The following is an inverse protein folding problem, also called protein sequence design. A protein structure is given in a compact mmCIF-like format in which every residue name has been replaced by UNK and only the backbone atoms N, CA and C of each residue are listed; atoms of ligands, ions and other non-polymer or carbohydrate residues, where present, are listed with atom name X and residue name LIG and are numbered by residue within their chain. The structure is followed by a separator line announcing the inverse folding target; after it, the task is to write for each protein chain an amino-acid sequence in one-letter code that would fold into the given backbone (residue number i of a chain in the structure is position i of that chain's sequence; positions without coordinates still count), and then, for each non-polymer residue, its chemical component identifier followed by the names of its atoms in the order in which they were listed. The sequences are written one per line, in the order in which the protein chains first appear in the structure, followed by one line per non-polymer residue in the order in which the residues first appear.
data_IF_959977137558
#
_entry.id   IF_959977137558
#
_cell.length_a   1.000
_cell.length_b   1.000
_cell.length_c   1.000
_cell.angle_alpha   90.00
_cell.angle_beta   90.00
_cell.angle_gamma   90.00
#
_symmetry.space_group_name_H-M   'P 1'
#
loop_
_entity.id
_entity.type
_entity.pdbx_description
1 polymer ?
#
# COMPACT_ATOMS: atom_id res chain seq x y z
N UNK A 1 13.63 -67.84 9.66
CA UNK A 1 13.62 -67.51 10.83
C UNK A 1 14.43 -66.24 10.92
N UNK A 2 15.83 -66.29 10.21
CA UNK A 2 16.79 -64.80 10.28
C UNK A 2 16.14 -64.27 8.90
N UNK A 3 15.51 -64.78 8.32
CA UNK A 3 15.17 -63.92 7.13
C UNK A 3 14.23 -63.42 7.65
N UNK A 4 13.47 -63.51 8.19
CA UNK A 4 11.59 -62.61 8.60
C UNK A 4 11.89 -61.52 9.75
N UNK A 5 13.02 -61.85 10.39
CA UNK A 5 13.63 -61.23 11.73
C UNK A 5 14.30 -60.18 11.23
N UNK A 6 15.30 -60.20 9.81
CA UNK A 6 15.97 -59.39 8.83
C UNK A 6 14.70 -58.46 8.18
N UNK A 7 13.40 -58.44 7.49
CA UNK A 7 12.76 -58.07 6.91
C UNK A 7 11.97 -57.48 7.61
N UNK A 8 11.69 -57.81 9.11
CA UNK A 8 10.85 -56.90 10.19
C UNK A 8 11.77 -55.72 10.76
N UNK A 9 12.90 -56.08 10.73
CA UNK A 9 14.30 -55.50 10.62
C UNK A 9 14.36 -54.08 9.89
N UNK A 10 14.25 -54.65 8.69
CA UNK A 10 14.50 -53.53 7.14
C UNK A 10 13.03 -52.65 7.12
N UNK A 11 12.19 -53.56 7.78
CA UNK A 11 10.83 -52.93 7.31
C UNK A 11 10.67 -51.64 8.74
N UNK A 12 11.35 -51.67 9.85
CA UNK A 12 11.35 -50.76 11.02
C UNK A 12 12.11 -49.83 10.47
N UNK A 13 13.57 -50.27 9.68
CA UNK A 13 14.40 -49.02 9.67
C UNK A 13 13.66 -48.31 8.55
N UNK A 14 12.47 -48.84 7.29
CA UNK A 14 12.05 -48.22 6.55
C UNK A 14 11.09 -47.33 7.06
N UNK A 15 10.56 -47.37 8.30
CA UNK A 15 9.45 -46.92 8.68
C UNK A 15 9.87 -45.83 9.62
N UNK A 16 11.45 -46.07 10.13
CA UNK A 16 12.07 -45.27 11.32
C UNK A 16 12.39 -43.69 10.39
N UNK A 17 12.99 -44.74 9.21
CA UNK A 17 13.59 -43.91 8.14
C UNK A 17 12.77 -43.02 7.75
N UNK A 18 13.21 -41.56 8.10
CA UNK A 18 12.52 -40.57 8.07
C UNK A 18 12.13 -39.88 6.55
N UNK A 19 12.33 -40.76 5.65
CA UNK A 19 12.39 -40.35 4.30
C UNK A 19 10.91 -40.29 3.78
N UNK A 20 9.46 -41.13 3.91
CA UNK A 20 8.41 -41.35 4.22
C UNK A 20 8.11 -39.48 3.85
N UNK A 21 8.57 -39.31 5.47
CA UNK A 21 8.34 -37.85 6.20
C UNK A 21 9.25 -36.66 5.28
N UNK A 22 10.54 -37.04 5.15
CA UNK A 22 11.06 -35.87 4.39
C UNK A 22 10.72 -35.52 3.52
N UNK A 23 9.85 -36.74 2.39
CA UNK A 23 9.55 -36.84 1.04
C UNK A 23 8.15 -36.34 1.03
N UNK A 24 7.42 -35.46 1.88
CA UNK A 24 6.41 -35.13 2.30
C UNK A 24 6.71 -33.87 2.70
N UNK A 25 7.98 -33.33 3.40
CA UNK A 25 8.03 -32.38 3.68
C UNK A 25 8.64 -31.45 2.65
N UNK A 26 9.22 -32.40 1.55
CA UNK A 26 10.14 -31.47 0.18
C UNK A 26 8.72 -31.37 -1.17
N UNK A 27 7.33 -31.92 -0.56
CA UNK A 27 6.23 -31.93 -1.59
C UNK A 27 5.61 -30.30 -1.05
N UNK A 28 5.52 -30.56 0.43
CA UNK A 28 4.78 -29.08 1.04
C UNK A 28 5.55 -28.08 1.18
N UNK A 29 6.83 -28.44 0.51
CA UNK A 29 8.08 -27.24 0.37
C UNK A 29 8.24 -26.59 -1.01
N UNK A 30 7.73 -27.28 -2.22
CA UNK A 30 7.91 -27.29 -3.08
C UNK A 30 6.33 -26.66 -3.09
N UNK A 31 5.37 -26.80 -2.52
CA UNK A 31 3.80 -26.20 -3.06
C UNK A 31 4.18 -24.57 -2.55
N UNK A 32 4.77 -24.34 -0.98
CA UNK A 32 5.24 -23.31 -0.95
C UNK A 32 5.85 -22.43 -1.56
N UNK A 33 7.02 -23.45 -2.46
CA UNK A 33 7.77 -22.92 -3.13
C UNK A 33 7.06 -22.28 -4.85
N UNK A 34 6.24 -23.13 -5.09
CA UNK A 34 5.27 -22.46 -6.11
C UNK A 34 4.37 -21.31 -5.59
N UNK A 35 3.78 -21.45 -4.71
CA UNK A 35 2.48 -20.37 -3.91
C UNK A 35 3.76 -19.26 -4.32
N UNK A 36 4.89 -19.59 -3.71
CA UNK A 36 5.89 -18.08 -3.47
C UNK A 36 6.47 -17.20 -5.01
N UNK A 37 6.80 -18.45 -5.86
CA UNK A 37 6.72 -18.17 -7.46
C UNK A 37 5.58 -17.52 -7.81
N UNK A 38 4.18 -17.91 -7.77
CA UNK A 38 3.00 -16.96 -7.87
C UNK A 38 3.15 -15.97 -7.61
N UNK A 39 2.98 -15.71 -6.34
CA UNK A 39 3.48 -14.30 -5.61
C UNK A 39 4.22 -13.17 -5.73
N UNK A 40 5.11 -14.06 -6.02
CA UNK A 40 6.71 -12.85 -6.80
C UNK A 40 6.24 -12.47 -8.03
N UNK A 41 5.42 -13.71 -8.54
CA UNK A 41 5.03 -13.10 -10.26
C UNK A 41 4.21 -11.99 -10.34
N UNK A 42 3.34 -12.33 -9.13
CA UNK A 42 2.09 -11.08 -9.39
C UNK A 42 2.56 -9.79 -8.53
N UNK A 43 3.40 -10.01 -7.51
CA UNK A 43 4.06 -8.58 -7.06
C UNK A 43 5.37 -8.01 -8.21
N UNK A 44 5.91 -8.95 -9.25
CA UNK A 44 6.50 -7.95 -10.65
C UNK A 44 5.28 -7.72 -11.40
N UNK A 45 3.99 -8.40 -11.41
CA UNK A 45 3.29 -7.41 -12.55
C UNK A 45 2.65 -6.53 -11.94
N UNK A 46 2.28 -6.07 -10.40
CA UNK A 46 1.95 -4.69 -9.52
C UNK A 46 3.28 -4.03 -9.62
N UNK A 47 4.09 -4.20 -10.00
CA UNK A 47 5.52 -3.48 -9.79
C UNK A 47 5.57 -3.00 -11.12
N UNK A 48 5.40 -3.81 -11.93
CA UNK A 48 5.51 -3.20 -13.61
C UNK A 48 3.95 -2.24 -13.82
N UNK A 49 3.22 -2.54 -13.09
CA UNK A 49 1.74 -1.64 -13.01
C UNK A 49 2.13 -0.13 -12.25
N UNK A 50 2.91 -0.23 -11.11
CA UNK A 50 3.35 1.06 -10.48
C UNK A 50 4.16 1.58 -10.94
N UNK A 51 5.58 0.86 -11.60
CA UNK A 51 6.55 1.42 -13.02
C UNK A 51 5.57 2.25 -14.34
N UNK A 52 4.45 1.55 -14.86
CA UNK A 52 3.98 2.13 -15.58
C UNK A 52 3.08 3.39 -14.89
N UNK A 53 2.63 3.01 -14.03
CA UNK A 53 1.79 4.53 -13.59
C UNK A 53 2.89 5.50 -13.27
N UNK A 54 3.66 5.63 -13.06
CA UNK A 54 4.61 6.56 -12.18
C UNK A 54 5.49 7.14 -13.80
N UNK A 55 5.58 6.16 -14.76
CA UNK A 55 6.01 6.87 -16.07
C UNK A 55 5.18 7.21 -16.34
N UNK A 56 3.76 7.17 -16.51
CA UNK A 56 2.78 8.05 -16.90
C UNK A 56 2.76 9.45 -16.33
N UNK A 57 2.17 9.18 -14.92
CA UNK A 57 2.79 10.43 -13.85
C UNK A 57 3.93 11.65 -14.15
N UNK A 58 4.88 10.70 -14.27
CA UNK A 58 6.32 11.53 -14.90
C UNK A 58 5.85 11.98 -16.59
N UNK A 59 5.26 11.50 -17.22
CA UNK A 59 5.37 12.25 -18.66
C UNK A 59 4.36 13.14 -18.14
N UNK A 60 3.10 13.20 -17.95
CA UNK A 60 2.24 14.20 -17.29
C UNK A 60 2.74 15.61 -16.12
N UNK A 61 3.96 14.84 -15.74
CA UNK A 61 4.43 16.08 -14.70
C UNK A 61 5.16 16.77 -16.00
N UNK A 62 5.79 16.10 -16.71
CA UNK A 62 6.90 16.86 -17.90
C UNK A 62 6.16 17.47 -18.97
N UNK A 63 4.69 17.17 -19.16
CA UNK A 63 3.90 17.55 -20.07
C UNK A 63 3.42 19.08 -19.63
N UNK A 64 2.96 18.88 -17.98
CA UNK A 64 3.03 20.26 -17.42
C UNK A 64 3.79 21.56 -17.28
N UNK A 65 5.18 20.76 -16.48
CA UNK A 65 6.43 21.77 -16.93
C UNK A 65 6.48 22.25 -18.11
N UNK A 66 6.42 21.73 -19.35
CA UNK A 66 6.36 21.92 -20.63
C UNK A 66 5.60 22.95 -20.81
N UNK A 67 4.51 22.74 -20.22
CA UNK A 67 3.50 23.72 -20.56
C UNK A 67 3.62 25.15 -19.40
N UNK A 68 4.29 25.03 -18.73
CA UNK A 68 4.89 26.30 -17.68
C UNK A 68 5.50 27.03 -17.79
N UNK A 69 6.50 26.48 -18.67
CA UNK A 69 7.89 26.88 -19.32
C UNK A 69 7.41 27.78 -20.68
N UNK A 70 6.75 27.14 -21.51
CA UNK A 70 5.86 27.56 -22.59
C UNK A 70 5.12 29.17 -22.07
N UNK A 71 4.17 29.04 -21.34
CA UNK A 71 3.26 30.05 -20.63
C UNK A 71 4.50 31.11 -20.17
N UNK A 72 5.78 30.76 -19.38
CA UNK A 72 6.85 31.82 -19.05
C UNK A 72 7.49 32.40 -20.04
N UNK A 73 7.54 31.73 -20.88
CA UNK A 73 8.11 32.33 -22.32
C UNK A 73 7.33 33.30 -22.85
N UNK A 74 6.25 32.89 -23.13
CA UNK A 74 4.71 33.77 -23.73
C UNK A 74 4.93 35.17 -22.69
N UNK A 75 4.94 35.27 -21.20
CA UNK A 75 5.10 36.41 -20.66
C UNK A 75 6.27 36.94 -21.02
N UNK A 76 7.47 36.71 -20.92
CA UNK A 76 8.42 37.66 -20.75
C UNK A 76 8.55 37.44 -21.99
N UNK A 77 7.78 37.39 -22.95
CA UNK A 77 8.00 38.40 -24.26
C UNK A 77 6.89 39.02 -24.95
N UNK A 78 5.80 39.18 -23.81
CA UNK A 78 4.92 39.87 -23.49
C UNK A 78 5.28 41.06 -22.57
N UNK A 79 5.96 40.80 -21.78
CA UNK A 79 6.82 41.59 -20.83
C UNK A 79 8.14 42.01 -21.71
N UNK A 80 8.90 42.22 -23.00
CA UNK A 80 9.28 42.59 -23.55
C UNK A 80 8.87 43.39 -24.41
N UNK A 81 7.73 42.88 -25.12
CA UNK A 81 6.81 43.90 -25.79
C UNK A 81 5.96 44.96 -24.96
N UNK A 82 5.96 44.75 -23.70
CA UNK A 82 5.18 46.33 -23.00
C UNK A 82 6.27 46.83 -22.63
N UNK A 83 7.72 46.57 -22.42
CA UNK A 83 8.83 47.40 -22.34
C UNK A 83 9.20 48.03 -23.49
N UNK A 84 8.79 47.74 -24.27
CA UNK A 84 9.22 48.38 -26.05
C UNK A 84 8.30 49.42 -26.50
N UNK A 85 6.41 48.93 -25.86
CA UNK A 85 5.74 49.75 -26.19
C UNK A 85 5.56 51.37 -25.31
N UNK A 86 6.40 50.71 -23.70
CA UNK A 86 6.39 52.04 -22.71
C UNK A 86 7.81 53.05 -23.14
N UNK A 87 8.59 52.37 -23.97
CA UNK A 87 9.86 53.45 -24.43
C UNK A 87 9.54 54.31 -25.90
N UNK A 88 8.20 53.58 -26.65
CA UNK A 88 7.79 54.27 -27.72
C UNK A 88 7.04 55.35 -26.94
N UNK A 89 6.19 55.09 -26.13
CA UNK A 89 5.63 56.03 -25.49
C UNK A 89 5.80 56.97 -24.73
N UNK A 90 7.30 56.79 -23.99
CA UNK A 90 8.08 57.74 -23.57
C UNK A 90 8.83 58.29 -24.70
N UNK A 91 8.98 58.01 -26.42
CA UNK A 91 9.34 59.21 -27.22
C UNK A 91 8.56 59.99 -27.90
N UNK A 92 6.91 59.60 -27.56
CA UNK A 92 6.08 60.42 -27.96
C UNK A 92 5.84 61.62 -27.03
N UNK A 93 6.01 61.31 -25.51
CA UNK A 93 6.04 62.14 -24.40
C UNK A 93 6.59 63.28 -24.31
N UNK A 94 8.02 63.45 -25.33
CA UNK A 94 8.95 64.86 -25.25
C UNK A 94 8.09 65.60 -26.16
N UNK A 95 7.01 65.51 -26.78
CA UNK A 95 6.24 66.32 -27.51
C UNK A 95 5.15 67.18 -27.27
N UNK A 96 4.45 66.24 -26.18
CA UNK A 96 3.37 67.38 -25.65
C UNK A 96 2.68 67.35 -24.16
N UNK A 97 2.11 68.20 -23.21
CA UNK A 97 1.66 68.07 -22.22
C UNK A 97 2.76 68.00 -20.95
N UNK A 98 2.25 68.29 -20.34
CA UNK A 98 3.14 67.95 -18.64
C UNK A 98 3.28 66.65 -18.88
N UNK A 99 4.79 66.25 -18.62
CA UNK A 99 5.39 65.11 -18.92
C UNK A 99 4.96 63.71 -17.55
N UNK A 100 5.12 64.53 -16.60
CA UNK A 100 4.39 64.07 -15.28
C UNK A 100 3.05 63.40 -15.03
N UNK A 101 2.55 64.34 -15.66
CA UNK A 101 0.90 63.89 -15.79
C UNK A 101 0.62 63.08 -16.68
N UNK A 102 1.05 62.91 -17.60
CA UNK A 102 1.00 62.04 -18.82
C UNK A 102 1.50 60.69 -18.42
N UNK A 103 2.46 60.31 -18.00
CA UNK A 103 3.60 59.23 -17.03
C UNK A 103 2.57 58.75 -16.15
N UNK A 104 2.04 59.45 -15.13
CA UNK A 104 1.01 58.82 -14.18
C UNK A 104 -0.16 58.01 -14.87
N UNK A 105 -0.65 58.92 -15.90
CA UNK A 105 -1.85 58.02 -16.47
C UNK A 105 -1.09 56.71 -17.16
N UNK A 106 -0.49 56.94 -17.87
CA UNK A 106 0.01 55.30 -18.81
C UNK A 106 0.77 54.67 -17.94
N UNK A 107 1.46 54.52 -16.52
CA UNK A 107 1.92 53.67 -15.19
C UNK A 107 0.61 53.54 -14.74
N UNK A 108 -0.61 53.72 -14.68
CA UNK A 108 -1.78 53.49 -14.09
C UNK A 108 -2.33 52.60 -15.11
N UNK A 109 -2.34 52.61 -15.88
CA UNK A 109 -2.71 51.83 -17.29
C UNK A 109 -2.70 50.79 -17.33
N UNK A 110 -1.29 50.68 -17.28
CA UNK A 110 -0.42 49.51 -16.80
C UNK A 110 -0.72 48.79 -16.41
N UNK A 111 -0.33 49.74 -15.15
CA UNK A 111 -0.86 48.46 -13.55
C UNK A 111 -2.26 48.33 -13.40
N UNK A 112 -3.37 48.57 -13.94
CA UNK A 112 -4.53 48.09 -14.24
C UNK A 112 -4.72 46.72 -15.72
N UNK A 113 -3.90 47.07 -16.27
CA UNK A 113 -3.84 45.88 -17.23
C UNK A 113 -3.15 44.68 -17.21
N UNK A 114 -2.03 44.86 -15.98
CA UNK A 114 -0.99 44.08 -15.58
C UNK A 114 -1.50 43.60 -14.04
N UNK A 115 -2.74 44.10 -13.63
CA UNK A 115 -3.57 43.83 -12.19
C UNK A 115 -4.94 42.66 -12.86
N UNK A 116 -4.97 42.75 -14.12
CA UNK A 116 -6.05 42.06 -14.95
C UNK A 116 -5.45 40.76 -14.96
N UNK A 117 -4.16 40.82 -15.94
CA UNK A 117 -3.95 39.48 -16.16
C UNK A 117 -3.39 38.74 -15.00
N UNK A 118 -3.04 39.56 -14.11
CA UNK A 118 -2.48 38.51 -12.87
C UNK A 118 -3.93 38.49 -11.83
N UNK A 119 -4.81 38.83 -12.01
CA UNK A 119 -5.80 38.61 -11.55
C UNK A 119 -6.21 37.07 -12.14
N UNK A 120 -6.35 36.71 -13.06
CA UNK A 120 -6.75 35.64 -13.89
C UNK A 120 -6.02 34.24 -13.66
N UNK A 121 -4.34 34.75 -13.51
CA UNK A 121 -3.60 33.67 -13.12
C UNK A 121 -3.92 33.26 -11.81
N UNK A 122 -4.01 34.46 -10.79
CA UNK A 122 -4.89 34.12 -9.31
C UNK A 122 -5.80 33.38 -9.35
N UNK A 123 -6.80 33.72 -10.34
CA UNK A 123 -8.31 32.79 -10.47
C UNK A 123 -7.81 31.47 -10.65
N UNK A 124 -6.89 31.10 -11.83
CA UNK A 124 -6.79 29.62 -12.36
C UNK A 124 -5.69 29.16 -11.35
N UNK A 125 -4.74 29.82 -10.35
CA UNK A 125 -3.87 29.08 -9.16
C UNK A 125 -5.52 28.62 -8.28
N UNK A 126 -6.37 30.00 -8.09
CA UNK A 126 -7.54 29.21 -6.85
C UNK A 126 -8.05 27.74 -7.15
N UNK A 127 -8.56 27.76 -8.40
CA UNK A 127 -9.14 26.53 -9.58
C UNK A 127 -7.87 25.76 -9.27
N UNK A 128 -6.99 25.43 -9.26
CA UNK A 128 -6.39 24.30 -9.39
C UNK A 128 -5.86 24.30 -7.55
N UNK A 129 -5.82 25.21 -6.34
CA UNK A 129 -6.29 24.66 -5.53
C UNK A 129 -7.03 23.70 -4.86
N UNK A 130 -8.65 24.03 -5.45
CA UNK A 130 -9.44 23.59 -5.66
C UNK A 130 -9.31 22.44 -6.02
N UNK A 131 -9.29 21.89 -6.96
CA UNK A 131 -8.98 20.65 -7.55
C UNK A 131 -8.16 19.74 -6.54
N UNK A 132 -6.90 20.40 -5.94
CA UNK A 132 -6.29 19.47 -5.41
C UNK A 132 -6.67 19.20 -4.22
N UNK A 133 -7.45 19.78 -3.17
CA UNK A 133 -8.45 19.77 -2.20
C UNK A 133 -9.60 18.55 -2.46
N UNK A 134 -10.13 18.67 -3.57
CA UNK A 134 -10.88 17.57 -3.73
C UNK A 134 -10.50 16.25 -3.97
N UNK A 135 -9.24 16.21 -4.92
CA UNK A 135 -8.37 15.05 -4.73
C UNK A 135 -8.33 14.25 -3.68
N UNK A 136 -7.44 15.38 -2.40
CA UNK A 136 -7.04 15.19 -1.35
C UNK A 136 -8.37 14.48 -0.37
N UNK A 137 -9.43 15.36 -0.50
CA UNK A 137 -10.91 14.47 0.51
C UNK A 137 -11.14 13.30 0.00
N UNK A 138 -11.30 13.29 -1.72
CA UNK A 138 -11.40 12.05 -2.50
C UNK A 138 -10.71 10.79 -1.84
N UNK A 139 -9.22 10.96 -1.75
CA UNK A 139 -8.39 9.93 -1.63
C UNK A 139 -8.48 9.66 -0.24
N UNK A 140 -8.55 10.76 0.75
CA UNK A 140 -8.98 10.39 2.40
C UNK A 140 -10.22 9.39 2.65
N UNK A 141 -11.26 9.78 1.64
CA UNK A 141 -12.43 8.48 1.74
C UNK A 141 -12.00 7.40 1.39
N UNK A 142 -11.35 7.07 -0.08
CA UNK A 142 -11.27 6.47 -0.48
C UNK A 142 -9.82 5.33 0.45
N UNK A 143 -8.99 6.12 1.28
CA UNK A 143 -8.33 5.68 2.33
C UNK A 143 -9.07 4.99 3.34
N UNK A 144 -9.85 5.35 3.66
CA UNK A 144 -10.70 5.55 5.27
C UNK A 144 -11.44 3.96 4.74
N UNK A 145 -12.11 3.47 3.54
CA UNK A 145 -12.80 2.87 3.09
C UNK A 145 -11.93 1.67 3.41
N UNK A 146 -10.60 1.38 2.28
CA UNK A 146 -10.10 0.25 2.36
C UNK A 146 -9.32 -0.10 3.41
N UNK A 147 -9.17 0.99 4.50
CA UNK A 147 -8.18 0.75 6.17
C UNK A 147 -9.17 -0.23 6.49
N UNK A 148 -10.52 0.13 6.28
CA UNK A 148 -11.44 -0.53 7.35
C UNK A 148 -11.83 -1.92 6.79
N UNK A 149 -11.86 -1.94 5.56
CA UNK A 149 -11.30 -3.10 4.76
C UNK A 149 -10.24 -4.09 5.63
N UNK A 150 -9.14 -3.05 5.55
CA UNK A 150 -7.83 -4.25 6.03
C UNK A 150 -7.70 -3.97 7.05
N UNK A 151 -8.32 -3.97 8.29
CA UNK A 151 -8.76 -3.82 9.45
C UNK A 151 -9.97 -5.08 9.84
N UNK A 152 -10.75 -5.33 8.82
CA UNK A 152 -11.19 -6.21 9.13
C UNK A 152 -10.62 -7.61 8.80
N UNK A 153 -9.96 -7.70 7.75
CA UNK A 153 -8.96 -8.85 7.74
C UNK A 153 -8.10 -9.07 8.31
N UNK A 154 -7.49 -8.15 8.98
CA UNK A 154 -6.77 -8.18 10.34
C UNK A 154 -7.38 -8.97 11.16
N UNK A 155 -8.27 -8.33 11.83
CA UNK A 155 -9.42 -9.10 12.96
C UNK A 155 -9.10 -10.44 12.81
N UNK A 156 -9.78 -10.85 11.29
CA UNK A 156 -9.98 -12.28 11.27
C UNK A 156 -9.37 -13.51 10.68
N UNK A 157 -7.68 -12.57 10.49
CA UNK A 157 -6.34 -13.47 10.64
C UNK A 157 -5.89 -13.67 12.16
N UNK A 158 -5.82 -12.80 12.80
CA UNK A 158 -5.76 -12.49 14.32
C UNK A 158 -6.54 -13.78 14.78
N UNK A 159 -7.88 -13.74 14.54
CA UNK A 159 -9.00 -14.97 15.31
C UNK A 159 -8.41 -16.27 14.50
N UNK A 160 -7.92 -16.69 13.55
CA UNK A 160 -7.62 -18.23 12.81
C UNK A 160 -6.11 -18.21 13.40
N UNK A 161 -5.56 -17.39 13.69
CA UNK A 161 -4.02 -17.46 14.50
C UNK A 161 -4.31 -17.69 15.85
N UNK A 162 -4.87 -16.95 16.22
CA UNK A 162 -5.19 -17.52 18.06
C UNK A 162 -6.24 -19.31 18.31
N UNK A 163 -7.04 -19.10 17.55
CA UNK A 163 -8.01 -20.53 16.74
C UNK A 163 -6.66 -21.26 16.89
N UNK A 164 -5.43 -21.50 15.51
CA UNK A 164 -4.49 -22.35 15.59
C UNK A 164 -3.44 -22.68 16.98
N UNK A 165 -3.30 -21.48 17.53
CA UNK A 165 -2.53 -21.54 18.97
C UNK A 165 -3.19 -22.60 19.66
N UNK A 166 -4.15 -21.75 19.99
CA UNK A 166 -5.26 -23.03 20.73
C UNK A 166 -5.30 -24.49 20.54
N UNK A 167 -5.76 -24.53 19.40
CA UNK A 167 -5.56 -25.96 18.36
C UNK A 167 -4.06 -26.69 18.72
N UNK A 168 -3.46 -26.37 18.58
CA UNK A 168 -1.84 -26.61 18.53
C UNK A 168 -1.95 -27.11 19.99
N UNK A 169 -1.87 -26.43 21.45
CA UNK A 169 -1.96 -26.75 22.62
C UNK A 169 -2.88 -27.95 22.65
N UNK A 170 -3.89 -27.82 22.34
CA UNK A 170 -5.15 -28.97 22.45
C UNK A 170 -4.16 -30.13 21.69
N UNK A 171 -4.00 -30.39 20.10
CA UNK A 171 -3.23 -31.38 19.56
C UNK A 171 -1.89 -32.06 20.63
N UNK A 172 -1.18 -30.97 20.88
CA UNK A 172 -0.38 -31.22 22.01
C UNK A 172 -0.31 -32.38 23.05
N UNK A 173 -1.64 -31.64 23.81
CA UNK A 173 -1.90 -32.46 24.77
C UNK A 173 -2.29 -34.23 24.40
N UNK A 174 -3.08 -34.44 23.21
CA UNK A 174 -3.88 -35.40 22.50
C UNK A 174 -2.18 -36.22 21.88
N UNK A 175 -1.43 -35.60 21.50
CA UNK A 175 0.11 -36.62 21.13
C UNK A 175 0.49 -36.79 22.21
N UNK A 176 0.50 -36.59 23.39
CA UNK A 176 0.86 -36.79 24.73
C UNK A 176 0.13 -38.05 25.51
N UNK A 177 -1.06 -38.15 25.67
CA UNK A 177 -1.97 -38.93 25.65
C UNK A 177 -1.83 -40.09 24.66
N UNK A 178 -1.74 -40.00 23.70
CA UNK A 178 -1.85 -40.77 22.33
C UNK A 178 -0.56 -41.78 22.63
N UNK A 179 0.99 -40.97 23.21
CA UNK A 179 2.18 -41.92 23.21
C UNK A 179 2.58 -42.35 24.45
N UNK A 180 1.98 -41.77 25.30
CA UNK A 180 1.57 -42.21 27.03
C UNK A 180 0.97 -44.07 26.52
N UNK A 181 -0.54 -44.07 25.90
CA UNK A 181 -1.12 -44.87 25.66
C UNK A 181 -0.23 -45.98 24.76
N UNK A 182 0.40 -45.55 23.62
CA UNK A 182 1.68 -46.83 22.93
C UNK A 182 2.58 -46.95 24.09
N UNK A 183 2.85 -45.79 24.82
CA UNK A 183 4.15 -46.45 25.47
C UNK A 183 3.45 -47.95 26.77
N UNK A 184 2.58 -47.73 27.21
CA UNK A 184 1.60 -48.79 27.97
C UNK A 184 1.36 -50.42 27.27
N UNK A 185 0.59 -50.17 26.11
CA UNK A 185 0.46 -51.11 25.30
C UNK A 185 1.89 -51.85 24.64
N UNK A 186 3.36 -51.01 24.41
CA UNK A 186 4.21 -51.43 23.95
C UNK A 186 4.57 -52.46 25.16
N UNK A 187 4.56 -52.05 26.29
CA UNK A 187 5.05 -52.44 27.48
C UNK A 187 4.00 -53.92 27.81
N UNK A 188 2.75 -53.89 26.92
CA UNK A 188 2.28 -54.86 27.44
C UNK A 188 2.10 -55.74 26.31
N UNK A 189 2.71 -55.77 25.17
CA UNK A 189 2.58 -56.38 23.87
C UNK A 189 3.93 -57.32 24.15
N UNK A 190 5.25 -56.33 24.90
CA UNK A 190 6.12 -56.71 24.86
C UNK A 190 5.90 -58.03 26.11
N UNK A 191 5.38 -57.86 27.02
CA UNK A 191 5.36 -58.35 28.55
C UNK A 191 4.89 -59.52 27.89
N UNK A 192 3.45 -59.82 26.71
CA UNK A 192 2.85 -61.29 26.11
C UNK A 192 3.96 -61.86 25.25
N UNK A 193 5.00 -61.22 24.81
CA UNK A 193 5.87 -61.57 23.54
C UNK A 193 6.65 -62.72 24.08
N UNK A 194 7.23 -61.93 25.44
CA UNK A 194 8.25 -62.50 26.06
C UNK A 194 7.59 -63.53 27.34
N UNK A 195 6.49 -63.64 27.62
CA UNK A 195 5.47 -64.32 28.30
C UNK A 195 5.63 -65.86 27.40
N UNK A 196 5.97 -65.82 25.85
CA UNK A 196 5.86 -67.11 24.98
C UNK A 196 7.21 -67.62 25.19
N UNK A 197 8.34 -67.24 25.81
CA UNK A 197 9.83 -67.27 26.13
C UNK A 197 10.18 -68.02 27.40
N UNK A 198 9.22 -67.84 28.31
CA UNK A 198 9.39 -68.36 29.76
C UNK A 198 8.15 -69.72 29.48
N UNK A 199 8.90 -70.82 29.90
CA UNK A 199 8.59 -72.27 30.31
C UNK A 199 8.22 -72.15 31.79
N UNK A 200 7.26 -73.24 31.75
CA UNK A 200 6.73 -73.86 33.17
C UNK A 200 7.89 -73.94 34.38
N UNK A 201 8.25 -73.54 35.25
CA UNK A 201 9.35 -73.90 36.32
C UNK A 201 10.53 -73.36 35.94
N UNK A 202 10.83 -72.85 34.78
CA UNK A 202 12.19 -71.97 34.41
C UNK A 202 12.00 -70.79 35.48
N UNK A 203 13.31 -70.00 35.56
CA UNK A 203 13.45 -68.67 35.93
C UNK A 203 13.36 -67.94 35.23
N UNK A 204 12.46 -67.03 35.68
CA UNK A 204 12.58 -65.82 34.48
C UNK A 204 13.53 -64.94 34.18
N UNK A 205 14.09 -64.71 32.44
CA UNK A 205 15.17 -63.79 32.24
C UNK A 205 15.14 -62.72 32.97
N UNK A 206 14.08 -62.32 33.63
CA UNK A 206 14.02 -60.73 33.51
C UNK A 206 14.22 -60.59 34.80
N UNK A 207 14.03 -61.40 35.68
CA UNK A 207 13.82 -61.15 37.80
C UNK A 207 14.10 -61.93 37.94
N UNK A 208 14.48 -62.85 37.24
CA UNK A 208 15.35 -64.66 38.39
C UNK A 208 14.05 -65.13 39.00
N UNK A 209 13.05 -64.68 39.04
CA UNK A 209 11.86 -65.72 39.72
C UNK A 209 11.39 -66.51 38.88
N UNK A 210 10.62 -67.58 39.82
CA UNK A 210 9.84 -68.89 38.77
C UNK A 210 8.50 -67.74 39.03
N UNK A 211 7.67 -67.86 37.71
CA UNK A 211 6.45 -67.29 37.40
C UNK A 211 5.29 -68.90 37.78
N UNK A 212 4.16 -68.55 38.37
CA UNK A 212 3.11 -69.80 37.83
C UNK A 212 2.83 -69.55 36.30
N UNK A 213 2.39 -70.98 35.57
CA UNK A 213 2.33 -70.65 34.40
C UNK A 213 1.02 -69.30 34.14
N UNK A 214 1.63 -68.68 32.89
CA UNK A 214 0.77 -68.04 32.58
C UNK A 214 -0.15 -68.79 31.59
N UNK A 215 -1.24 -68.69 31.33
CA UNK A 215 -2.55 -69.13 30.72
C UNK A 215 -2.35 -67.86 29.81
N UNK A 216 -1.94 -68.44 28.18
CA UNK A 216 -1.59 -67.81 27.19
C UNK A 216 -3.31 -67.32 26.66
N UNK A 217 -3.06 -65.95 26.64
CA UNK A 217 -4.16 -65.05 25.60
C UNK A 217 -3.85 -65.30 24.09
N UNK A 218 -4.24 -65.58 23.47
CA UNK A 218 -3.91 -65.76 22.14
C UNK A 218 -3.83 -63.90 21.69
N UNK A 219 -3.82 -63.07 22.31
CA UNK A 219 -3.75 -61.45 22.35
C UNK A 219 -2.68 -61.21 21.18
N UNK A 220 -1.92 -61.73 21.20
CA UNK A 220 -0.62 -60.73 20.77
C UNK A 220 -0.82 -60.49 19.18
N UNK A 221 -1.42 -60.79 18.67
CA UNK A 221 -2.11 -60.34 16.85
C UNK A 221 -3.01 -59.45 17.46
N UNK A 222 -3.61 -59.49 18.15
CA UNK A 222 -4.94 -58.18 18.61
C UNK A 222 -3.97 -57.17 19.19
N UNK A 223 -2.91 -57.21 20.15
CA UNK A 223 -2.38 -56.30 20.58
C UNK A 223 -1.16 -55.39 19.73
N UNK A 224 -0.92 -56.47 18.47
CA UNK A 224 0.05 -55.65 17.80
C UNK A 224 -0.65 -55.10 16.61
N UNK A 225 -1.99 -55.35 16.46
CA UNK A 225 -3.33 -54.66 15.71
C UNK A 225 -3.51 -53.23 16.06
N UNK A 226 -3.69 -53.28 17.63
CA UNK A 226 -4.09 -51.94 18.19
C UNK A 226 -2.99 -51.22 18.50
N UNK A 227 -1.55 -51.26 18.34
CA UNK A 227 -0.22 -50.51 18.59
C UNK A 227 -0.25 -50.29 17.27
N UNK A 228 -0.25 -50.26 16.49
CA UNK A 228 -0.39 -50.34 14.73
C UNK A 228 -1.53 -49.48 14.66
N UNK A 229 -2.61 -49.64 15.04
CA UNK A 229 -3.93 -48.48 14.82
C UNK A 229 -3.51 -47.40 16.04
N UNK A 230 -3.04 -47.12 16.96
CA UNK A 230 -3.00 -46.14 17.35
C UNK A 230 -0.95 -45.59 17.48
N UNK A 231 -0.59 -45.78 16.65
CA UNK A 231 1.01 -45.52 16.05
C UNK A 231 0.24 -44.85 14.50
N UNK A 232 -0.64 -45.26 14.15
CA UNK A 232 -1.44 -44.22 12.90
C UNK A 232 -2.47 -42.95 13.18
N UNK A 233 -2.71 -43.42 14.31
CA UNK A 233 -3.44 -42.28 14.72
C UNK A 233 -2.53 -41.05 15.04
N UNK A 234 -1.27 -41.50 16.22
CA UNK A 234 -0.30 -40.71 16.64
C UNK A 234 0.41 -40.06 15.50
N UNK A 235 0.49 -40.63 14.10
CA UNK A 235 1.39 -39.95 13.07
C UNK A 235 0.02 -39.13 12.26
N UNK A 236 -1.01 -39.14 12.58
CA UNK A 236 -2.47 -38.52 11.63
C UNK A 236 -2.21 -36.95 12.74
N UNK A 237 -1.84 -37.53 14.21
CA UNK A 237 -2.38 -35.77 14.84
C UNK A 237 -1.05 -35.19 14.75
N UNK A 238 -0.03 -35.74 14.84
CA UNK A 238 1.31 -35.07 14.39
C UNK A 238 1.62 -34.12 13.32
N UNK A 239 0.68 -35.21 11.62
CA UNK A 239 0.42 -34.28 10.73
C UNK A 239 -0.40 -33.15 11.24
N UNK A 240 -1.50 -33.31 11.55
CA UNK A 240 -2.79 -32.01 11.88
C UNK A 240 -1.54 -30.95 12.86
N UNK A 241 -1.02 -31.27 14.11
CA UNK A 241 0.17 -30.31 14.72
C UNK A 241 0.88 -29.63 13.86
N UNK A 242 1.53 -30.55 12.66
CA UNK A 242 2.58 -29.63 12.19
C UNK A 242 2.03 -28.77 11.03
N UNK A 243 0.67 -28.99 10.59
CA UNK A 243 0.23 -28.14 9.65
C UNK A 243 -0.56 -26.86 10.62
N UNK A 244 -0.73 -26.96 11.60
CA UNK A 244 -1.44 -26.29 12.65
C UNK A 244 0.15 -25.60 13.16
N UNK A 245 0.99 -25.59 13.43
CA UNK A 245 2.10 -24.99 13.92
C UNK A 245 2.32 -23.90 12.61
N UNK A 246 2.57 -24.89 11.14
CA UNK A 246 2.93 -23.94 9.77
C UNK A 246 2.13 -22.95 9.69
N UNK A 247 0.64 -22.69 9.77
CA UNK A 247 -0.65 -21.78 9.80
C UNK A 247 0.17 -20.79 10.57
N UNK A 248 0.66 -21.09 11.81
CA UNK A 248 0.82 -19.82 13.05
C UNK A 248 1.66 -19.03 12.60
N UNK A 249 3.15 -19.58 11.98
CA UNK A 249 4.18 -19.36 11.60
C UNK A 249 3.86 -18.31 10.41
N UNK A 250 2.97 -18.56 9.32
CA UNK A 250 2.54 -17.79 8.51
C UNK A 250 1.85 -16.88 8.60
N UNK A 251 0.68 -16.66 9.62
CA UNK A 251 -0.01 -15.75 9.97
C UNK A 251 1.04 -14.66 10.72
N UNK A 252 1.40 -15.29 11.61
CA UNK A 252 2.62 -14.30 12.42
C UNK A 252 3.42 -13.39 11.68
N UNK A 253 3.63 -14.13 10.57
CA UNK A 253 4.49 -13.49 9.65
C UNK A 253 3.74 -12.71 9.05
N UNK A 254 2.69 -13.19 8.71
CA UNK A 254 1.98 -11.67 7.62
C UNK A 254 1.46 -10.32 8.31
N UNK A 255 1.16 -10.49 9.64
CA UNK A 255 1.03 -9.68 10.84
C UNK A 255 1.52 -9.22 11.29
N UNK A 256 2.93 -9.59 10.74
CA UNK A 256 3.85 -8.56 11.59
C UNK A 256 4.04 -6.67 11.92
N UNK A 257 3.89 -5.99 12.41
CA UNK A 257 3.89 -4.82 12.48
C UNK A 257 2.55 -4.23 11.89
N UNK A 258 1.59 -5.18 11.35
CA UNK A 258 0.02 -4.47 11.37
C UNK A 258 -0.52 -4.75 12.04
N UNK A 259 -0.68 -5.29 12.97
CA UNK A 259 -1.21 -4.91 14.33
C UNK A 259 -1.84 -3.52 14.90
N UNK A 260 -0.64 -3.21 14.62
CA UNK A 260 -0.46 -1.22 14.96
C UNK A 260 -1.75 -0.81 14.35
N UNK A 261 -2.48 -1.30 13.18
CA UNK A 261 -3.44 -0.49 12.73
C UNK A 261 -4.84 -0.76 12.84
N UNK A 262 -4.42 -1.70 14.38
CA UNK A 262 -5.82 -1.70 14.95
C UNK A 262 -5.75 -0.60 16.14
N UNK A 263 -7.40 -0.41 16.80
CA UNK A 263 -7.20 0.38 17.77
C UNK A 263 -7.14 -1.12 18.81
N UNK A 264 -6.33 -0.24 20.00
CA UNK A 264 -5.81 -1.38 20.92
C UNK A 264 -7.10 -1.85 21.94
N UNK A 265 -8.31 -1.71 21.80
CA UNK A 265 -9.05 -2.26 23.18
C UNK A 265 -9.88 -3.75 22.37
N UNK A 266 -9.60 -3.84 21.11
CA UNK A 266 -10.21 -5.06 20.93
C UNK A 266 -9.71 -6.47 21.57
N UNK A 267 -10.63 -6.73 22.62
CA UNK A 267 -9.81 -8.39 22.76
C UNK A 267 -10.52 -9.39 21.62
N UNK A 268 -9.74 -9.94 21.35
CA UNK A 268 -10.42 -11.08 20.06
C UNK A 268 -10.96 -12.48 21.64
N UNK A 269 -11.75 -12.45 21.33
CA UNK A 269 -12.57 -13.69 22.02
C UNK A 269 -12.26 -15.09 20.61
N UNK A 270 -11.78 -16.24 21.51
CA UNK A 270 -11.57 -17.40 20.25
C UNK A 270 -12.09 -18.24 20.92
N UNK A 271 -13.16 -18.89 20.61
CA UNK A 271 -13.61 -20.33 20.51
C UNK A 271 -12.95 -21.43 20.59
N UNK A 272 -12.29 -22.49 21.10
CA UNK A 272 -11.93 -23.92 20.08
C UNK A 272 -13.02 -24.13 19.24
N UNK A 273 -12.91 -24.34 18.06
CA UNK A 273 -13.72 -25.03 16.83
C UNK A 273 -14.21 -26.51 17.55
N UNK A 274 -15.24 -26.58 17.10
CA UNK A 274 -16.39 -27.86 17.36
C UNK A 274 -15.27 -29.62 17.24
N UNK A 275 -14.69 -29.09 15.64
CA UNK A 275 -14.12 -30.10 14.88
C UNK A 275 -12.88 -29.63 14.37
N UNK A 276 -11.44 -30.20 14.92
CA UNK A 276 -10.22 -29.65 14.31
C UNK A 276 -9.92 -30.12 13.30
N UNK A 277 -10.79 -31.56 12.58
CA UNK A 277 -10.19 -32.19 11.55
C UNK A 277 -10.94 -31.42 10.35
N UNK A 278 -12.28 -30.39 10.80
CA UNK A 278 -13.16 -29.92 9.60
C UNK A 278 -12.82 -28.28 9.18
N UNK A 279 -11.57 -27.71 11.13
CA UNK A 279 -11.09 -26.88 10.64
C UNK A 279 -9.92 -26.55 10.06
N UNK A 280 -8.93 -27.46 10.07
CA UNK A 280 -7.88 -27.85 9.43
C UNK A 280 -8.20 -27.57 7.65
N UNK A 281 -9.30 -28.59 7.25
CA UNK A 281 -9.30 -28.59 5.60
C UNK A 281 -10.20 -27.33 5.29
N UNK A 282 -10.90 -27.03 5.86
CA UNK A 282 -11.26 -25.66 5.95
C UNK A 282 -10.36 -24.34 5.42
N UNK A 283 -8.87 -24.21 6.44
CA UNK A 283 -8.25 -23.54 6.40
C UNK A 283 -7.12 -23.71 4.87
N UNK A 284 -7.06 -25.02 4.74
CA UNK A 284 -5.87 -25.87 3.75
C UNK A 284 -6.86 -24.90 2.56
N UNK A 285 -8.10 -24.82 2.26
CA UNK A 285 -8.63 -24.62 1.48
C UNK A 285 -8.97 -22.88 0.91
N UNK A 286 -8.86 -22.31 2.43
CA UNK A 286 -9.16 -21.08 1.90
C UNK A 286 -8.14 -19.73 2.56
N UNK A 287 -7.04 -20.37 3.63
CA UNK A 287 -6.25 -19.18 3.99
C UNK A 287 -5.09 -18.99 2.80
N UNK A 288 -4.27 -19.57 1.49
CA UNK A 288 -3.95 -18.95 0.62
C UNK A 288 -4.67 -18.09 -0.12
N UNK A 289 -6.11 -17.76 -0.11
CA UNK A 289 -7.11 -16.60 -0.76
C UNK A 289 -6.94 -15.75 -0.10
N UNK A 290 -7.20 -16.03 1.37
CA UNK A 290 -7.25 -14.93 2.37
C UNK A 290 -5.98 -13.81 2.65
N UNK A 291 -4.48 -14.86 2.51
CA UNK A 291 -3.14 -14.37 2.43
C UNK A 291 -2.86 -13.34 1.29
N UNK A 292 -3.29 -13.79 0.50
CA UNK A 292 -3.12 -13.48 -0.77
C UNK A 292 -4.37 -11.64 -1.17
N UNK A 293 -5.78 -11.63 -0.74
CA UNK A 293 -6.39 -10.88 -0.68
C UNK A 293 -5.82 -9.60 0.84
N UNK A 294 -5.56 -10.70 2.03
CA UNK A 294 -5.01 -9.44 2.52
C UNK A 294 -3.87 -8.62 2.49
N UNK A 295 -2.69 -9.54 1.64
CA UNK A 295 -1.51 -8.61 1.09
C UNK A 295 -2.03 -7.81 -0.34
N UNK A 296 -2.92 -8.22 -0.56
CA UNK A 296 -3.11 -7.01 -2.29
C UNK A 296 -3.56 -5.80 -1.31
N UNK A 297 -4.41 -5.86 -0.10
CA UNK A 297 -5.53 -4.59 0.86
C UNK A 297 -4.15 -3.96 1.32
N UNK A 298 -3.58 -4.93 1.63
CA UNK A 298 -1.97 -3.84 2.19
C UNK A 298 -1.09 -3.25 1.53
N UNK A 299 -0.83 -3.52 0.35
CA UNK A 299 -0.66 -2.79 -0.85
C UNK A 299 -1.04 -1.67 -1.18
N UNK A 300 -2.80 -1.81 -1.34
CA UNK A 300 -3.73 -0.63 -1.97
C UNK A 300 -3.71 0.53 -0.86
N UNK A 301 -3.49 0.30 0.76
CA UNK A 301 -3.42 0.99 1.56
C UNK A 301 -2.52 1.55 1.39
N UNK A 302 -1.26 1.15 1.04
CA UNK A 302 0.06 1.77 1.40
C UNK A 302 -0.12 2.51 0.33
N UNK A 303 -0.20 2.29 -1.27
CA UNK A 303 -0.45 3.18 -2.64
C UNK A 303 -1.07 4.12 -2.41
N UNK A 304 -2.00 4.13 -1.36
CA UNK A 304 -3.56 5.52 -1.30
C UNK A 304 -2.08 6.37 -0.38
N UNK A 305 -1.94 5.59 0.28
CA UNK A 305 -1.53 6.66 1.85
C UNK A 305 -0.05 7.25 0.83
N UNK A 306 0.95 6.76 0.07
CA UNK A 306 1.37 7.30 -0.91
C UNK A 306 1.33 8.63 -1.53
N UNK A 307 -0.17 8.39 -2.49
CA UNK A 307 -0.62 8.95 -3.41
C UNK A 307 -1.30 10.44 -2.72
N UNK A 308 -1.74 9.90 -1.32
CA UNK A 308 -2.03 11.14 -0.54
C UNK A 308 -1.06 11.85 -0.23
N UNK A 309 0.13 11.56 0.27
CA UNK A 309 1.59 12.38 0.62
C UNK A 309 1.84 13.60 -0.90
N UNK A 310 1.52 12.50 -1.64
CA UNK A 310 2.12 13.51 -2.91
C UNK A 310 0.60 14.15 -3.33
N UNK A 311 -0.38 14.28 -3.45
CA UNK A 311 -1.59 15.53 -3.18
C UNK A 311 -1.44 16.26 -2.31
N UNK A 312 -0.97 16.01 -1.01
CA UNK A 312 -0.43 17.50 0.09
C UNK A 312 0.24 17.96 -0.26
N UNK A 313 1.41 17.38 -0.95
CA UNK A 313 2.66 18.03 -1.18
C UNK A 313 2.09 19.19 -2.64
N UNK A 314 1.22 18.79 -3.22
CA UNK A 314 0.68 19.39 -4.57
C UNK A 314 -0.16 20.53 -3.88
N UNK A 315 -0.99 20.19 -2.94
CA UNK A 315 -1.63 21.22 -2.19
C UNK A 315 -1.05 22.24 -1.49
N UNK A 316 0.03 22.18 -0.59
CA UNK A 316 1.09 23.12 -0.45
C UNK A 316 1.37 24.26 -1.45
N UNK A 317 1.95 23.33 -2.46
CA UNK A 317 2.94 24.10 -4.12
C UNK A 317 1.98 25.21 -3.97
N UNK A 318 0.16 24.97 -4.38
CA UNK A 318 -1.01 25.57 -4.85
C UNK A 318 -1.32 26.58 -3.93
N UNK A 319 -1.17 26.11 -2.36
CA UNK A 319 -1.25 27.54 -1.33
C UNK A 319 -0.40 28.38 -1.69
N UNK A 320 0.67 27.87 -1.52
CA UNK A 320 2.15 29.10 -1.80
C UNK A 320 1.67 29.81 -2.98
N UNK A 321 1.63 28.95 -4.41
CA UNK A 321 1.21 30.30 -5.17
C UNK A 321 0.05 30.92 -5.30
N UNK A 322 -1.22 30.64 -4.70
CA UNK A 322 -2.15 31.19 -4.64
C UNK A 322 -1.98 32.72 -3.44
N UNK A 323 -0.83 32.26 -2.60
CA UNK A 323 -0.53 33.52 -1.62
C UNK A 323 0.60 34.12 -2.50
N UNK A 324 1.02 33.72 -2.93
CA UNK A 324 2.59 34.83 -3.67
C UNK A 324 1.78 35.99 -4.94
N UNK A 325 0.75 35.54 -5.66
CA UNK A 325 -0.45 36.31 -6.31
C UNK A 325 -1.14 36.42 -5.97
N UNK A 326 -2.06 36.56 -4.63
CA UNK A 326 -2.60 37.42 -3.64
C UNK A 326 -1.83 38.69 -2.87
N UNK A 327 -0.43 38.16 -2.93
CA UNK A 327 0.69 39.41 -2.42
C UNK A 327 0.96 40.53 -3.34
N UNK A 328 1.22 39.74 -4.72
CA UNK A 328 1.24 40.81 -6.26
C UNK A 328 0.66 41.49 -6.07
N UNK A 329 -0.83 40.87 -6.24
CA UNK A 329 -2.55 41.81 -6.72
C UNK A 329 -2.63 42.57 -5.66
N UNK A 330 -2.09 42.97 -4.39
CA UNK A 330 -2.66 43.53 -3.11
C UNK A 330 -1.33 44.42 -3.78
N UNK A 331 -0.20 44.62 -3.42
CA UNK A 331 0.75 45.39 -3.96
C UNK A 331 0.50 45.87 -5.58
N UNK A 332 0.00 45.38 -6.60
CA UNK A 332 -0.47 46.38 -7.86
C UNK A 332 -1.36 47.52 -7.64
N UNK A 333 -2.57 46.70 -6.55
CA UNK A 333 -3.60 47.88 -6.33
C UNK A 333 -3.18 48.92 -5.28
N UNK A 334 -1.99 48.35 -4.26
CA UNK A 334 -1.78 49.80 -3.46
C UNK A 334 -1.17 50.50 -4.59
N UNK A 335 -0.59 50.14 -5.53
CA UNK A 335 0.09 51.08 -6.31
C UNK A 335 -0.50 51.74 -7.33
N UNK A 336 -1.92 51.28 -7.84
CA UNK A 336 -2.92 52.05 -8.68
C UNK A 336 -3.49 53.10 -7.61
N UNK A 337 -4.03 52.63 -6.57
CA UNK A 337 -4.60 53.44 -5.52
C UNK A 337 -3.93 54.95 -5.43
N UNK A 338 -2.70 54.47 -5.32
CA UNK A 338 -1.46 55.91 -4.76
C UNK A 338 -1.24 56.54 -6.09
N UNK A 339 -1.33 55.88 -7.81
CA UNK A 339 -1.44 56.70 -8.46
C UNK A 339 -2.34 57.27 -9.04
N UNK A 340 -3.53 57.17 -8.16
CA UNK A 340 -5.35 57.63 -8.94
C UNK A 340 -4.92 58.98 -7.66
N UNK A 341 -4.14 59.13 -6.33
CA UNK A 341 -4.57 59.65 -5.84
C UNK A 341 -3.44 61.02 -6.12
N UNK A 342 -2.36 60.76 -6.51
CA UNK A 342 -1.35 61.93 -6.77
C UNK A 342 -2.07 62.88 -7.18
N UNK A 343 -3.32 62.47 -8.38
CA UNK A 343 -3.46 63.51 -9.66
C UNK A 343 -4.98 63.67 -9.89
N UNK A 344 -5.27 63.08 -8.58
CA UNK A 344 -7.02 62.70 -8.64
C UNK A 344 -7.71 62.11 -9.83
N UNK A 345 -7.05 61.32 -10.00
CA UNK A 345 -7.52 60.61 -11.21
C UNK A 345 -8.37 59.36 -11.08
N UNK A 346 -9.86 59.61 -11.52
CA UNK A 346 -11.06 58.54 -11.29
C UNK A 346 -10.94 56.93 -12.25
N UNK A 347 -10.72 57.45 -13.67
CA UNK A 347 -10.11 56.37 -14.84
C UNK A 347 -9.11 56.49 -15.38
N UNK A 348 -8.45 55.97 -15.44
CA UNK A 348 -6.95 56.43 -16.55
C UNK A 348 -7.20 56.14 -17.84
N UNK A 349 -8.41 55.20 -17.87
CA UNK A 349 -8.33 55.00 -19.96
C UNK A 349 -9.31 56.38 -20.08
N UNK A 350 -10.07 56.83 -19.62
CA UNK A 350 -10.83 57.88 -19.95
C UNK A 350 -9.94 59.37 -20.30
N UNK A 351 -8.98 59.56 -19.11
CA UNK A 351 -8.00 60.52 -19.26
C UNK A 351 -7.04 60.26 -20.11
N UNK A 352 -6.71 58.82 -20.55
CA UNK A 352 -6.03 58.68 -21.44
C UNK A 352 -6.86 58.71 -23.04
N UNK A 353 -7.78 58.36 -23.18
CA UNK A 353 -8.62 58.99 -24.45
C UNK A 353 -9.08 60.03 -24.73
N UNK A 354 -8.66 61.28 -23.56
CA UNK A 354 -9.05 62.53 -23.26
C UNK A 354 -8.15 63.43 -23.77
N UNK A 355 -6.47 62.56 -23.64
CA UNK A 355 -5.17 63.08 -24.30
C UNK A 355 -5.56 63.06 -25.47
N UNK A 356 -5.74 61.54 -26.25
CA UNK A 356 -5.34 61.11 -27.36
C UNK A 356 -5.99 62.13 -28.35
N UNK A 357 -7.77 62.75 -27.48
CA UNK A 357 -8.75 63.39 -28.11
C UNK A 357 -7.85 65.00 -28.70
N UNK A 358 -7.11 65.82 -27.33
CA UNK A 358 -6.42 66.48 -27.50
C UNK A 358 -4.96 66.39 -28.60
N UNK A 359 -4.71 65.51 -28.86
CA UNK A 359 -3.28 64.96 -29.49
C UNK A 359 -3.66 64.76 -30.98
N UNK A 360 -5.15 64.75 -31.61
CA UNK A 360 -5.51 64.33 -32.90
C UNK A 360 -5.23 65.30 -34.37
N UNK A 361 -3.99 65.77 -33.86
CA UNK A 361 -3.45 66.18 -34.68
C UNK A 361 -1.91 65.91 -35.49
N UNK A 362 -1.80 64.36 -34.53
CA UNK A 362 -0.44 63.67 -34.63
C UNK A 362 -0.53 62.05 -35.60
N UNK A 363 -0.84 62.46 -36.41
CA UNK A 363 -1.71 60.76 -37.28
C UNK A 363 -0.53 60.23 -37.42
N UNK A 364 0.72 60.53 -37.99
CA UNK A 364 1.96 59.65 -37.96
C UNK A 364 2.09 58.59 -36.28
N UNK A 365 2.13 59.10 -35.52
CA UNK A 365 2.65 58.07 -34.17
C UNK A 365 1.00 57.10 -34.23
N UNK A 366 -0.26 57.50 -34.18
CA UNK A 366 -1.27 56.59 -34.17
C UNK A 366 -0.92 54.98 -35.02
N UNK A 367 -0.27 55.38 -36.29
CA UNK A 367 -0.17 54.12 -36.63
C UNK A 367 1.20 53.30 -36.19
N UNK A 368 1.98 53.54 -35.50
CA UNK A 368 2.83 53.26 -34.83
C UNK A 368 2.68 52.60 -33.93
N UNK A 369 1.57 53.13 -32.94
CA UNK A 369 1.46 52.26 -32.08
C UNK A 369 0.06 51.28 -31.99
N UNK A 370 -0.91 51.64 -33.10
CA UNK A 370 -2.00 50.71 -33.79
C UNK A 370 -0.72 49.19 -34.14
N UNK A 371 0.03 49.24 -35.14
CA UNK A 371 0.62 48.31 -35.41
C UNK A 371 1.48 47.34 -34.65
N UNK A 372 1.69 48.05 -33.08
CA UNK A 372 2.14 47.48 -32.08
C UNK A 372 1.31 46.97 -31.27
N UNK A 373 0.28 47.58 -31.26
CA UNK A 373 -1.38 46.96 -30.78
C UNK A 373 -1.75 45.80 -31.19
N UNK A 374 -1.63 45.72 -32.74
CA UNK A 374 -2.06 44.41 -33.07
C UNK A 374 -0.44 43.45 -33.19
N UNK A 375 0.39 43.71 -32.64
CA UNK A 375 1.24 42.29 -32.08
C UNK A 375 1.57 41.61 -30.89
N UNK A 376 1.07 42.69 -30.29
CA UNK A 376 0.45 42.23 -28.69
C UNK A 376 -0.74 41.59 -28.65
N UNK A 377 -1.61 42.11 -29.31
CA UNK A 377 -2.99 41.15 -29.59
C UNK A 377 -2.36 39.72 -30.36
N UNK A 378 -1.88 39.65 -30.96
CA UNK A 378 -1.39 38.63 -31.73
C UNK A 378 -0.75 37.53 -30.83
N UNK A 379 0.38 38.14 -30.10
CA UNK A 379 1.12 36.83 -28.86
C UNK A 379 -0.01 36.74 -28.24
N UNK A 380 -1.36 37.77 -27.12
CA UNK A 380 -1.86 37.32 -26.38
C UNK A 380 -2.96 35.94 -26.82
N UNK A 381 -2.90 35.87 -28.13
CA UNK A 381 -3.94 34.61 -29.49
C UNK A 381 -3.47 33.65 -29.19
N UNK A 382 -1.41 33.41 -29.04
CA UNK A 382 -1.04 32.14 -29.42
C UNK A 382 -0.74 31.79 -28.28
#
# INVERSE_FOLDING_TARGET
KKLKQQQSCLEQEMEDNQYPKAIKKLADKEDILKQSTILKEKLDDIQKAILAAQERLSKKQKESDSLNEDSLYYEKELIAKNEELDSLLMQQQKCVVDSRYRQCIEDGRLAENTYRTKRDYYTEAKGKLETCRQMLSAKEQQFTQESLLFQQQIKELLTICAEAESIGKQLESEINQCNEGITKQKKEYLLEELSHYIKDGEKCPLCGNIHPSYVFSNKEEALGASLKDKTNELNALKEKQQYVSQTVLLLQASLSGKEKELSSDEIIETSLPADIGTWIEDKKANLSDMLTAFSEQCLKCTSIKASMKEVKDQLKKAKDEVTEFYKALKSLLDNIKTLRKEYDIADFTKEFDLIVEKEKKREEYEEQIKALRLKISELEKS
#
